data_IF_477270761409
#
_entry.id   IF_477270761409
#
_cell.length_a   1.000
_cell.length_b   1.000
_cell.length_c   1.000
_cell.angle_alpha   90.00
_cell.angle_beta   90.00
_cell.angle_gamma   90.00
#
_symmetry.space_group_name_H-M   'P 1'
#
loop_
_entity.id
_entity.type
_entity.pdbx_description
1 polymer ?
#
# COMPACT_ATOMS: atom_id res chain seq x y z
N UNK A 1 28.02 -4.42 -4.54
CA UNK A 1 27.33 -4.95 -5.74
C UNK A 1 25.93 -6.02 -4.82
N UNK A 2 26.27 -6.71 -4.41
CA UNK A 2 25.44 -7.89 -3.49
C UNK A 2 24.15 -7.15 -2.21
N UNK A 3 24.98 -6.12 -1.66
CA UNK A 3 23.97 -5.19 -0.98
C UNK A 3 22.90 -4.66 -1.64
N UNK A 4 23.00 -4.35 -2.82
CA UNK A 4 22.04 -3.51 -3.94
C UNK A 4 20.73 -4.89 -4.20
N UNK A 5 21.42 -5.97 -4.36
CA UNK A 5 20.26 -6.78 -5.00
C UNK A 5 19.60 -7.96 -3.82
N UNK A 6 19.83 -7.56 -2.71
CA UNK A 6 19.33 -7.97 -1.28
C UNK A 6 17.91 -6.70 -1.17
N UNK A 7 18.30 -5.67 -1.14
CA UNK A 7 17.35 -4.48 -1.46
C UNK A 7 16.12 -4.55 -2.60
N UNK A 8 16.60 -4.90 -3.75
CA UNK A 8 15.44 -5.37 -4.80
C UNK A 8 14.59 -6.42 -4.14
N UNK A 9 15.53 -7.63 -4.39
CA UNK A 9 14.81 -8.97 -4.02
C UNK A 9 14.31 -8.72 -2.91
N UNK A 10 14.06 -8.06 -1.27
CA UNK A 10 13.22 -7.86 -0.55
C UNK A 10 12.06 -6.61 -1.10
N UNK A 11 12.24 -5.75 -2.05
CA UNK A 11 11.05 -5.00 -2.59
C UNK A 11 10.33 -5.78 -2.90
N UNK A 12 10.86 -6.94 -4.16
CA UNK A 12 10.22 -7.58 -4.80
C UNK A 12 8.97 -8.81 -4.54
N UNK A 13 9.72 -9.11 -2.97
CA UNK A 13 9.04 -9.91 -2.30
C UNK A 13 8.33 -9.19 -1.46
N UNK A 14 8.16 -8.39 -1.30
CA UNK A 14 7.08 -7.36 -0.09
C UNK A 14 5.62 -7.27 -1.54
N UNK A 15 6.28 -7.06 -2.68
CA UNK A 15 5.28 -6.30 -3.57
C UNK A 15 4.63 -7.50 -3.96
N UNK A 16 5.26 -9.18 -4.19
CA UNK A 16 4.40 -10.23 -4.74
C UNK A 16 3.43 -10.54 -3.05
N UNK A 17 3.83 -10.19 -1.49
CA UNK A 17 3.01 -10.46 -0.82
C UNK A 17 1.76 -9.05 -1.02
N UNK A 18 2.23 -7.84 -1.17
CA UNK A 18 1.16 -7.17 -1.41
C UNK A 18 -0.24 -7.57 -2.78
N UNK A 19 0.51 -8.29 -3.92
CA UNK A 19 -0.17 -8.39 -4.33
C UNK A 19 -1.32 -9.77 -4.46
N UNK A 20 -0.74 -10.55 -3.30
CA UNK A 20 -1.38 -11.50 -3.37
C UNK A 20 -2.77 -11.64 -2.09
N UNK A 21 -2.08 -10.43 -1.32
CA UNK A 21 -3.40 -10.12 -0.17
C UNK A 21 -4.12 -9.07 -1.23
N UNK A 22 -4.12 -8.73 -2.07
CA UNK A 22 -4.86 -7.85 -2.76
C UNK A 22 -5.72 -8.77 -4.08
N UNK A 23 -5.16 -9.55 -4.84
CA UNK A 23 -5.83 -10.45 -5.56
C UNK A 23 -6.93 -11.22 -5.36
N UNK A 24 -5.94 -12.44 -3.88
CA UNK A 24 -6.80 -13.26 -3.33
C UNK A 24 -7.70 -13.00 -1.89
N UNK A 25 -7.39 -12.12 -1.31
CA UNK A 25 -8.25 -11.57 -0.37
C UNK A 25 -9.37 -10.43 -0.33
N UNK A 26 -8.31 -9.66 -0.81
CA UNK A 26 -9.32 -8.43 -0.63
C UNK A 26 -10.04 -7.88 -1.86
N UNK A 27 -9.80 -7.97 -3.48
CA UNK A 27 -10.64 -8.33 -3.89
C UNK A 27 -11.64 -9.36 -4.31
N UNK A 28 -11.58 -10.53 -3.96
CA UNK A 28 -12.85 -11.53 -4.10
C UNK A 28 -13.62 -10.96 -2.77
N UNK A 29 -13.33 -10.19 -2.12
CA UNK A 29 -14.29 -9.59 -0.49
C UNK A 29 -14.88 -8.31 -0.93
N UNK A 30 -14.43 -7.41 -1.98
CA UNK A 30 -14.83 -6.15 -2.32
C UNK A 30 -14.65 -5.40 -1.55
N UNK A 31 -13.70 -5.67 -0.95
CA UNK A 31 -13.07 -4.29 0.07
C UNK A 31 -12.04 -3.45 -0.94
N UNK A 32 -12.57 -2.73 -0.47
CA UNK A 32 -11.67 -0.78 -1.49
C UNK A 32 -10.56 -0.58 0.24
N UNK A 33 -9.27 -0.80 -0.28
CA UNK A 33 -8.27 -0.75 0.87
C UNK A 33 -7.82 0.86 0.99
N UNK A 34 -8.66 1.50 0.33
CA UNK A 34 -7.90 2.71 0.32
C UNK A 34 -7.23 3.26 -1.25
N UNK A 35 -6.25 4.19 -0.88
CA UNK A 35 -5.00 4.33 -1.49
C UNK A 35 -5.92 5.43 -2.55
N UNK A 36 -4.67 5.70 -3.49
CA UNK A 36 -5.01 6.03 -5.02
C UNK A 36 -5.91 5.79 -5.78
N UNK A 37 -5.85 4.42 -5.58
CA UNK A 37 -6.46 3.09 -6.50
C UNK A 37 -8.36 3.35 -5.98
N UNK A 38 -8.56 3.55 -4.08
CA UNK A 38 -9.69 3.85 -3.61
C UNK A 38 -10.15 5.14 -4.31
N UNK A 39 -9.08 6.09 -4.15
CA UNK A 39 -9.88 7.25 -5.18
C UNK A 39 -10.48 7.29 -6.37
N UNK A 40 -9.73 6.11 -7.15
CA UNK A 40 -10.23 5.74 -8.97
C UNK A 40 -11.51 5.09 -8.51
N UNK A 41 -11.38 4.01 -7.63
CA UNK A 41 -12.28 3.41 -7.65
C UNK A 41 -13.96 4.29 -7.38
N UNK A 42 -14.28 5.52 -6.74
CA UNK A 42 -14.84 6.06 -6.30
C UNK A 42 -14.67 6.97 -7.44
N UNK A 43 -14.22 7.35 -8.08
CA UNK A 43 -14.17 8.48 -9.11
C UNK A 43 -14.79 7.81 -10.30
N UNK A 44 -14.79 6.26 -10.55
CA UNK A 44 -15.01 5.59 -11.43
C UNK A 44 -16.31 5.40 -11.25
N UNK A 45 -17.23 5.14 -10.20
CA UNK A 45 -18.28 4.78 -9.46
C UNK A 45 -19.16 6.49 -9.57
N UNK A 46 -18.90 7.11 -9.00
CA UNK A 46 -19.55 8.59 -9.26
C UNK A 46 -19.59 9.34 -10.24
N UNK A 47 -18.69 9.58 -11.11
CA UNK A 47 -18.04 10.69 -12.06
C UNK A 47 -17.95 9.75 -13.24
N UNK A 48 -17.98 8.29 -13.24
CA UNK A 48 -17.58 7.24 -14.61
C UNK A 48 -16.17 7.73 -15.21
N UNK A 49 -15.43 7.99 -14.60
CA UNK A 49 -14.22 8.56 -15.20
C UNK A 49 -13.90 7.49 -14.97
N UNK A 50 -12.98 6.61 -16.21
CA UNK A 50 -11.89 5.66 -16.28
C UNK A 50 -11.04 5.79 -15.14
N UNK A 51 -10.98 4.18 -14.65
CA UNK A 51 -9.95 4.16 -13.06
C UNK A 51 -8.61 5.15 -13.85
N UNK A 52 -7.86 4.06 -14.79
CA UNK A 52 -6.54 4.20 -15.07
C UNK A 52 -6.37 5.95 -15.09
N UNK A 53 -7.35 6.45 -15.58
CA UNK A 53 -7.03 8.21 -15.59
C UNK A 53 -6.92 8.70 -14.57
N UNK A 54 -7.43 8.53 -13.46
CA UNK A 54 -7.96 9.45 -12.18
C UNK A 54 -6.45 8.34 -11.23
N UNK A 55 -6.12 7.03 -12.04
CA UNK A 55 -4.86 6.63 -11.32
C UNK A 55 -3.46 7.30 -11.51
N UNK A 56 -3.85 7.49 -13.04
CA UNK A 56 -2.61 8.24 -13.82
C UNK A 56 -2.53 9.22 -13.44
N UNK A 57 -3.36 10.13 -13.52
CA UNK A 57 -3.16 11.91 -12.74
C UNK A 57 -2.99 11.91 -11.42
N UNK A 58 -3.40 11.56 -10.63
CA UNK A 58 -2.79 11.02 -9.08
C UNK A 58 -1.77 11.19 -9.10
N UNK A 59 -1.02 10.00 -9.19
CA UNK A 59 0.01 9.66 -9.59
C UNK A 59 1.24 10.18 -10.07
N UNK A 60 1.18 10.98 -10.99
CA UNK A 60 2.37 11.68 -11.88
C UNK A 60 2.63 12.88 -11.20
N UNK A 61 1.84 14.07 -10.39
CA UNK A 61 2.18 14.77 -9.62
C UNK A 61 3.01 14.24 -8.28
N UNK A 62 2.50 13.45 -7.85
CA UNK A 62 3.06 12.62 -6.55
C UNK A 62 4.68 11.72 -7.38
N UNK A 63 5.30 11.16 -8.36
CA UNK A 63 6.34 10.72 -8.71
C UNK A 63 6.94 12.18 -8.42
N UNK A 64 6.60 13.19 -9.37
CA UNK A 64 7.20 14.30 -9.61
C UNK A 64 8.31 15.05 -8.76
N UNK A 65 7.10 15.40 -7.66
CA UNK A 65 7.07 15.59 -6.12
C UNK A 65 8.56 14.46 -5.51
N UNK A 66 7.88 13.41 -5.71
CA UNK A 66 8.71 12.61 -4.49
C UNK A 66 10.19 12.31 -5.12
N UNK A 67 10.36 12.61 -7.14
CA UNK A 67 12.06 12.92 -7.40
C UNK A 67 12.83 14.26 -6.74
N UNK A 68 11.95 15.29 -6.69
CA UNK A 68 12.35 16.44 -6.14
C UNK A 68 12.72 16.49 -4.40
N UNK A 69 12.13 15.68 -3.97
CA UNK A 69 11.98 15.89 -2.25
C UNK A 69 13.05 14.50 -2.17
N UNK A 70 12.49 13.58 -2.41
CA UNK A 70 13.55 12.35 -1.81
C UNK A 70 14.91 11.29 -2.69
N UNK A 71 15.00 12.34 -4.05
CA UNK A 71 15.99 12.01 -4.64
C UNK A 71 15.35 10.67 -5.75
N UNK A 72 16.60 10.69 -6.30
CA UNK A 72 16.57 9.71 -7.40
C UNK A 72 16.59 8.38 -7.23
N UNK A 73 17.37 7.82 -6.07
CA UNK A 73 17.35 6.42 -5.85
C UNK A 73 16.24 5.87 -4.99
N UNK A 74 15.37 6.74 -4.38
CA UNK A 74 13.88 6.31 -3.93
C UNK A 74 13.01 6.19 -4.81
N UNK A 75 13.06 6.93 -6.25
CA UNK A 75 12.02 7.01 -7.41
C UNK A 75 12.57 5.53 -8.45
N UNK A 76 13.79 5.29 -8.20
CA UNK A 76 14.43 3.60 -9.07
C UNK A 76 13.43 2.07 -8.13
N UNK A 77 13.60 2.82 -7.05
CA UNK A 77 13.55 1.72 -5.53
C UNK A 77 12.03 1.43 -6.09
N UNK A 78 11.43 2.23 -5.97
CA UNK A 78 9.79 2.88 -6.18
C UNK A 78 9.39 2.09 -7.39
N UNK A 79 9.99 2.67 -8.83
CA UNK A 79 9.22 2.16 -10.05
C UNK A 79 9.49 0.58 -10.29
N UNK A 80 10.33 0.00 -9.38
CA UNK A 80 10.93 -1.47 -9.47
C UNK A 80 9.96 -1.94 -8.49
N UNK A 81 9.27 -1.56 -7.57
CA UNK A 81 8.24 -1.56 -6.34
C UNK A 81 6.69 -1.69 -7.05
N UNK A 82 6.79 -0.69 -7.82
CA UNK A 82 5.19 -0.33 -8.63
C UNK A 82 5.37 -1.60 -9.86
N UNK A 83 6.17 -1.68 -10.36
CA UNK A 83 6.61 -2.56 -11.63
C UNK A 83 5.97 -4.36 -11.30
N UNK A 84 6.75 -4.54 -10.09
CA UNK A 84 6.67 -6.19 -9.31
C UNK A 84 5.57 -5.90 -9.23
N UNK A 85 4.94 -5.36 -8.11
CA UNK A 85 3.48 -4.89 -7.64
C UNK A 85 2.33 -5.39 -9.06
N UNK A 86 2.54 -4.65 -10.17
CA UNK A 86 1.75 -4.69 -11.57
C UNK A 86 1.54 -5.96 -12.19
N UNK A 87 3.23 -6.17 -12.07
CA UNK A 87 3.22 -8.37 -12.58
C UNK A 87 2.56 -9.24 -11.84
N UNK A 88 3.10 -8.83 -10.67
CA UNK A 88 2.95 -9.82 -9.33
C UNK A 88 0.58 -9.74 -9.81
N UNK A 89 0.23 -8.85 -9.64
CA UNK A 89 -1.35 -8.52 -9.58
C UNK A 89 -1.77 -9.66 -11.17
N UNK A 90 -0.50 -9.35 -12.19
CA UNK A 90 -1.12 -9.78 -13.78
C UNK A 90 -0.53 -11.42 -13.62
N UNK A 91 0.47 -11.85 -13.01
CA UNK A 91 0.89 -13.46 -12.74
C UNK A 91 0.28 -14.45 -12.22
N UNK A 92 0.26 -13.45 -10.81
CA UNK A 92 -0.81 -14.34 -9.88
C UNK A 92 -2.03 -15.07 -10.18
N UNK A 93 -2.34 -16.31 -9.79
CA UNK A 93 -3.81 -16.60 -10.19
C UNK A 93 -4.41 -16.21 -9.00
N UNK A 94 -5.98 -16.29 -9.76
CA UNK A 94 -6.71 -16.08 -8.80
C UNK A 94 -7.38 -17.19 -8.11
N UNK A 95 -6.84 -17.19 -6.61
CA UNK A 95 -7.59 -18.14 -5.39
C UNK A 95 -8.73 -17.29 -4.29
N UNK A 96 -9.86 -18.00 -4.43
CA UNK A 96 -10.65 -16.44 -3.62
C UNK A 96 -10.23 -17.04 -2.18
N UNK A 97 -9.61 -16.72 -1.78
CA UNK A 97 -9.10 -16.97 -0.14
C UNK A 97 -9.85 -16.30 1.06
N UNK A 98 -10.26 -17.02 2.03
CA UNK A 98 -11.36 -16.36 2.87
C UNK A 98 -12.68 -15.80 2.49
N UNK A 99 -13.07 -15.55 1.08
CA UNK A 99 -13.91 -14.79 1.13
C UNK A 99 -15.09 -15.08 1.75
N UNK A 100 -15.47 -16.30 2.10
CA UNK A 100 -16.76 -16.34 2.97
C UNK A 100 -16.83 -15.64 4.24
N UNK A 101 -15.57 -14.88 5.06
CA UNK A 101 -15.49 -14.26 6.00
C UNK A 101 -14.77 -12.88 5.60
N UNK A 102 -16.00 -12.19 5.64
CA UNK A 102 -14.97 -10.30 5.70
C UNK A 102 -13.86 -10.07 6.46
N UNK A 103 -14.57 -10.45 7.83
CA UNK A 103 -13.54 -10.11 9.25
C UNK A 103 -12.29 -10.83 8.95
N UNK A 104 -11.97 -12.13 8.35
CA UNK A 104 -10.85 -13.15 8.51
C UNK A 104 -9.49 -12.64 7.08
N UNK A 105 -11.00 -11.74 5.99
CA UNK A 105 -9.92 -11.22 5.27
C UNK A 105 -9.84 -9.98 5.26
N UNK A 106 -10.17 -9.28 6.14
CA UNK A 106 -9.35 -8.10 6.27
C UNK A 106 -8.55 -8.53 7.61
N UNK A 107 -8.08 -9.21 8.51
CA UNK A 107 -7.37 -9.31 9.02
C UNK A 107 -6.08 -9.97 8.65
N UNK A 108 -6.49 -11.31 8.32
CA UNK A 108 -5.06 -11.62 7.29
C UNK A 108 -4.73 -11.24 6.07
N UNK A 109 -5.45 -10.55 5.22
CA UNK A 109 -5.27 -9.59 3.93
C UNK A 109 -4.73 -8.57 4.69
N UNK A 110 -4.86 -8.04 6.02
CA UNK A 110 -4.36 -6.79 6.27
C UNK A 110 -2.72 -7.24 6.89
N UNK A 111 -2.68 -7.98 7.55
CA UNK A 111 -1.41 -8.94 8.14
C UNK A 111 -0.15 -9.12 6.70
N UNK A 112 -0.68 -9.92 5.62
CA UNK A 112 -0.21 -10.30 4.69
C UNK A 112 0.39 -8.85 4.35
N UNK A 113 -0.67 -8.25 3.62
CA UNK A 113 0.13 -7.33 3.05
C UNK A 113 0.76 -5.71 4.05
N UNK A 114 0.67 -5.84 4.94
CA UNK A 114 1.48 -5.18 6.15
C UNK A 114 2.80 -5.45 6.27
N UNK A 115 2.86 -6.84 6.00
CA UNK A 115 4.40 -7.98 5.93
C UNK A 115 4.90 -7.18 4.84
N UNK A 116 4.17 -7.32 3.77
CA UNK A 116 4.74 -6.82 2.64
C UNK A 116 5.08 -5.09 2.16
N UNK A 117 4.18 -4.31 2.83
CA UNK A 117 4.33 -3.28 3.15
C UNK A 117 5.65 -2.60 3.56
N UNK A 118 5.89 -3.23 4.81
CA UNK A 118 6.90 -3.05 5.96
C UNK A 118 8.06 -3.27 5.41
N UNK A 119 8.22 -4.28 3.92
CA UNK A 119 9.28 -4.89 3.29
C UNK A 119 9.75 -3.62 2.12
N UNK A 120 9.19 -3.69 1.89
CA UNK A 120 8.77 -2.01 0.76
C UNK A 120 9.72 -0.93 1.44
N UNK A 121 8.73 -0.12 2.61
CA UNK A 121 9.10 0.39 3.07
C UNK A 121 10.63 0.75 3.76
N UNK A 122 10.92 -0.64 4.46
CA UNK A 122 11.96 -0.97 5.00
C UNK A 122 13.08 -0.52 3.65
N UNK A 123 13.06 -0.61 2.74
CA UNK A 123 14.26 -0.64 1.92
C UNK A 123 13.96 1.05 0.97
N UNK A 124 13.23 2.07 1.69
CA UNK A 124 13.02 3.58 1.31
C UNK A 124 12.38 3.01 0.03
N UNK A 125 11.37 2.36 -0.08
CA UNK A 125 10.88 2.40 -1.57
C UNK A 125 9.18 2.50 -1.48
N UNK A 126 8.22 2.43 -2.21
CA UNK A 126 6.91 2.72 -2.19
C UNK A 126 6.23 1.92 -3.14
N UNK A 127 4.80 1.44 -3.08
CA UNK A 127 4.71 0.89 -4.09
C UNK A 127 3.52 2.43 -4.57
N UNK A 128 3.54 3.33 -4.81
CA UNK A 128 2.91 4.18 -5.13
C UNK A 128 1.61 4.47 -4.84
N UNK A 129 0.66 5.94 -5.31
CA UNK A 129 0.28 6.01 -4.66
C UNK A 129 -0.50 6.87 -2.96
N UNK A 130 -1.07 6.60 -2.05
CA UNK A 130 -1.23 7.26 -0.95
C UNK A 130 0.10 6.75 0.02
N UNK A 131 1.03 5.68 -0.23
CA UNK A 131 1.98 5.18 0.23
C UNK A 131 3.70 6.16 -0.07
N UNK A 132 3.30 6.56 -1.42
CA UNK A 132 4.32 7.74 -1.67
C UNK A 132 3.71 9.23 -1.30
N UNK A 133 2.57 9.17 -1.10
CA UNK A 133 2.17 10.51 -0.42
C UNK A 133 2.55 10.67 0.85
N UNK A 134 2.26 9.16 1.72
CA UNK A 134 2.63 9.20 3.22
C UNK A 134 4.23 9.82 3.16
N UNK A 135 4.99 9.20 2.56
CA UNK A 135 6.42 9.28 2.41
C UNK A 135 6.92 10.48 2.08
N UNK A 136 6.31 11.55 1.83
CA UNK A 136 6.41 12.79 1.46
C UNK A 136 6.05 13.67 2.04
N UNK A 137 4.78 13.31 3.35
CA UNK A 137 4.33 14.05 4.31
C UNK A 137 4.89 13.81 5.29
N UNK A 138 5.81 12.44 5.50
CA UNK A 138 6.42 12.43 6.90
C UNK A 138 7.56 12.77 6.61
N UNK A 139 8.34 13.98 6.16
CA UNK A 139 9.37 14.58 5.55
C UNK A 139 9.07 15.97 6.47
N UNK A 140 7.96 16.12 6.59
CA UNK A 140 7.52 17.31 7.51
C UNK A 140 6.97 16.84 8.50
N UNK A 141 6.20 15.62 9.07
CA UNK A 141 5.40 15.25 10.17
C UNK A 141 6.67 13.80 10.67
N UNK A 142 7.89 14.40 11.05
CA UNK A 142 8.87 13.62 11.23
C UNK A 142 8.58 12.59 12.54
N UNK A 143 7.74 12.75 13.51
CA UNK A 143 7.03 12.51 14.48
C UNK A 143 6.17 11.19 14.25
N UNK A 144 5.74 11.27 13.04
CA UNK A 144 4.93 9.82 12.69
C UNK A 144 5.44 8.96 11.52
N UNK A 145 5.39 7.73 11.74
CA UNK A 145 5.64 6.27 10.40
C UNK A 145 5.41 7.01 9.13
N UNK A 146 5.56 6.57 8.14
CA UNK A 146 5.09 6.32 6.48
C UNK A 146 3.46 5.73 7.17
N UNK A 147 3.45 4.02 8.03
CA UNK A 147 2.36 3.47 7.85
C UNK A 147 1.20 4.47 8.60
N UNK A 148 1.89 4.95 9.53
CA UNK A 148 0.74 6.16 10.31
C UNK A 148 -0.07 7.13 9.91
N UNK A 149 0.81 7.69 8.81
CA UNK A 149 0.61 8.60 7.76
C UNK A 149 -0.49 8.21 6.89
N UNK A 150 0.23 6.82 6.31
CA UNK A 150 -0.94 6.51 5.27
C UNK A 150 -2.19 5.53 5.93
N UNK A 151 -2.37 5.21 7.08
CA UNK A 151 -3.55 4.96 7.55
C UNK A 151 -4.42 6.03 7.60
N UNK A 152 -4.60 7.26 7.89
CA UNK A 152 -4.95 8.24 7.99
C UNK A 152 -5.44 8.73 6.74
N UNK A 153 -4.60 8.70 5.85
CA UNK A 153 -4.96 9.13 4.20
C UNK A 153 -5.93 7.92 3.64
N UNK A 154 -5.81 6.93 3.79
CA UNK A 154 -6.33 5.49 3.07
C UNK A 154 -7.95 5.45 3.89
N UNK A 155 -7.76 5.80 5.61
CA UNK A 155 -8.62 6.08 6.09
C UNK A 155 -10.03 6.72 5.85
N UNK A 156 -9.19 8.17 5.35
CA UNK A 156 -10.35 9.07 4.61
C UNK A 156 -10.52 8.77 2.94
N UNK A 157 -10.05 8.15 2.71
CA UNK A 157 -10.31 7.56 1.42
C UNK A 157 -11.28 6.51 1.32
N UNK A 158 -11.50 5.40 2.47
CA UNK A 158 -12.55 4.42 3.15
C UNK A 158 -13.64 5.21 3.29
N UNK A 159 -13.72 5.88 4.39
CA UNK A 159 -14.80 6.84 4.83
C UNK A 159 -15.79 7.18 3.62
N UNK A 160 -15.42 8.40 2.83
CA UNK A 160 -15.59 8.85 1.88
C UNK A 160 -16.06 8.01 1.01
N UNK A 161 -15.70 6.51 0.45
CA UNK A 161 -16.25 5.28 0.04
C UNK A 161 -17.31 5.12 0.77
N UNK A 162 -17.45 4.64 1.83
CA UNK A 162 -18.69 4.38 2.58
C UNK A 162 -19.89 4.52 2.23
N UNK A 163 -20.16 6.06 1.36
CA UNK A 163 -21.33 6.59 0.95
C UNK A 163 -21.76 5.52 -0.30
N UNK A 164 -20.66 5.23 -1.00
CA UNK A 164 -21.10 4.67 -2.58
C UNK A 164 -21.44 3.17 -1.75
N UNK A 165 -20.61 2.43 -1.28
CA UNK A 165 -20.16 1.08 -1.16
C UNK A 165 -20.45 0.41 0.09
N UNK A 166 -21.08 1.30 1.35
CA UNK A 166 -21.59 0.83 2.02
C UNK A 166 -20.83 0.69 3.44
N UNK A 167 -21.82 1.27 4.68
CA UNK A 167 -20.70 1.40 6.07
C UNK A 167 -19.87 -0.03 6.23
N UNK A 168 -20.84 -1.10 6.08
CA UNK A 168 -20.20 -2.41 6.48
C UNK A 168 -18.86 -2.65 5.86
N UNK A 169 -18.63 -2.53 4.65
CA UNK A 169 -17.25 -3.17 3.54
C UNK A 169 -16.20 -1.84 4.59
N UNK A 170 -16.21 -0.51 4.46
CA UNK A 170 -15.80 0.50 5.25
C UNK A 170 -15.29 0.17 6.65
N UNK A 171 -16.06 -0.46 7.20
CA UNK A 171 -15.30 -0.75 8.44
C UNK A 171 -14.45 -1.73 8.82
N UNK A 172 -14.76 -2.81 7.87
CA UNK A 172 -13.87 -4.14 7.61
C UNK A 172 -12.51 -3.50 6.94
N UNK A 173 -12.95 -2.66 6.08
CA UNK A 173 -11.71 -1.97 5.13
C UNK A 173 -10.97 -1.46 6.16
N UNK A 174 -10.88 -0.80 7.51
CA UNK A 174 -10.53 0.43 8.42
C UNK A 174 -9.90 -0.94 9.21
N UNK A 175 -10.23 -2.27 9.59
CA UNK A 175 -9.54 -3.26 10.34
C UNK A 175 -8.54 -3.29 9.72
N UNK A 176 -8.83 -3.72 7.67
CA UNK A 176 -7.19 -4.32 7.08
C UNK A 176 -6.44 -3.01 7.49
N UNK A 177 -6.82 -2.03 6.92
CA UNK A 177 -5.88 -0.64 7.11
C UNK A 177 -4.87 -0.71 8.49
N UNK A 178 -5.55 -0.62 9.44
CA UNK A 178 -4.77 -0.68 10.94
C UNK A 178 -4.27 -1.28 11.01
N UNK A 179 -4.85 -3.07 10.65
CA UNK A 179 -3.84 -4.38 10.64
C UNK A 179 -1.98 -3.89 9.80
N UNK A 180 -2.10 -3.29 8.38
CA UNK A 180 -1.34 -3.04 7.72
C UNK A 180 -0.31 -2.26 8.20
N UNK A 181 -1.24 -0.70 8.95
CA UNK A 181 -0.31 0.08 9.78
C UNK A 181 0.75 -0.15 10.45
N UNK A 182 0.31 -1.59 11.53
CA UNK A 182 0.68 -1.84 12.82
C UNK A 182 1.33 -3.07 12.61
N UNK A 183 1.37 -3.70 11.91
CA UNK A 183 2.45 -4.90 10.73
C UNK A 183 3.64 -4.05 10.25
N UNK A 184 3.25 -3.28 9.13
CA UNK A 184 4.44 -2.22 8.73
C UNK A 184 5.23 -1.45 9.91
N UNK A 185 4.58 -1.02 10.81
CA UNK A 185 5.28 -0.27 11.58
C UNK A 185 6.66 -1.13 12.60
N UNK A 186 5.75 -2.47 12.98
CA UNK A 186 6.39 -3.67 13.82
C UNK A 186 7.62 -3.46 12.90
N UNK A 187 7.58 -4.01 11.66
CA UNK A 187 9.03 -4.15 10.63
C UNK A 187 10.12 -3.27 11.04
N UNK A 188 9.49 -2.19 10.88
CA UNK A 188 10.11 -0.70 10.64
C UNK A 188 11.07 -0.93 12.29
N UNK A 189 10.09 -0.62 13.02
CA UNK A 189 10.93 -0.53 14.09
C UNK A 189 12.06 -1.62 15.02
N UNK A 190 11.69 -2.90 14.47
CA UNK A 190 12.28 -4.06 14.13
C UNK A 190 13.79 -4.05 14.13
N UNK A 191 13.93 -3.22 12.56
CA UNK A 191 14.96 -3.19 12.22
C UNK A 191 15.68 -1.77 12.94
N UNK A 192 15.29 -0.82 13.42
CA UNK A 192 15.57 0.27 14.23
C UNK A 192 16.58 -0.41 15.32
N UNK A 193 15.95 -1.27 16.06
CA UNK A 193 16.52 -1.48 17.17
C UNK A 193 17.81 -2.94 16.78
N UNK A 194 17.88 -3.59 15.44
CA UNK A 194 19.05 -4.29 14.97
C UNK A 194 19.77 -3.19 15.13
N UNK A 195 19.88 -2.26 14.65
CA UNK A 195 20.74 -1.68 14.12
C UNK A 195 21.32 -0.71 15.21
N UNK A 196 21.33 -0.69 16.35
CA UNK A 196 21.16 0.21 17.64
C UNK A 196 22.27 -1.05 18.22
N UNK A 197 21.73 -2.67 17.98
CA UNK A 197 22.69 -3.49 19.26
C UNK A 197 24.28 -4.11 18.28
N UNK A 198 24.40 -2.97 17.09
CA UNK A 198 25.57 -3.58 16.44
C UNK A 198 26.55 -1.82 16.20
#
# INVERSE_FOLDING_TARGET
MQKIWKDYGAITIGTILIGLATKNIFDPASMVTGGVSGVAIIMKELARVPFWVTNTVLNIPLFLAAWKIKGWGFIKRTAVATVALSVSLYVIPEAHILTDDIFLAALFGGIISGIGTGLVFMFSATTGGTDMLAALIQRKLRQYSIAQIMQVLDGMVVLAGAAVFGVQYALYALIAIFCVSKISDGILDGMKFSKQAF
#
